data_IF_311022339382
#
_entry.id   IF_311022339382
#
_cell.length_a   1.000
_cell.length_b   1.000
_cell.length_c   1.000
_cell.angle_alpha   90.00
_cell.angle_beta   90.00
_cell.angle_gamma   90.00
#
_symmetry.space_group_name_H-M   'P 1'
#
loop_
_entity.id
_entity.type
_entity.pdbx_description
1 polymer ?
#
# COMPACT_ATOMS: atom_id res chain seq x y z
N UNK A 1 -12.18 -12.43 -7.60
CA UNK A 1 -11.88 -11.12 -7.65
C UNK A 1 -11.50 -11.14 -9.36
N UNK A 2 -12.30 -9.82 -9.91
CA UNK A 2 -12.27 -10.29 -11.41
C UNK A 2 -10.92 -9.14 -11.60
N UNK A 3 -10.01 -9.39 -12.12
CA UNK A 3 -8.57 -9.45 -12.32
C UNK A 3 -8.60 -7.39 -13.18
N UNK A 4 -9.68 -7.53 -14.21
CA UNK A 4 -9.61 -6.43 -15.02
C UNK A 4 -10.72 -5.38 -14.12
N UNK A 5 -11.57 -6.02 -13.32
CA UNK A 5 -11.84 -4.77 -12.31
C UNK A 5 -11.09 -4.20 -11.09
N UNK A 6 -9.66 -4.76 -10.60
CA UNK A 6 -8.83 -4.34 -10.18
C UNK A 6 -7.78 -3.73 -10.67
N UNK A 7 -7.65 -3.76 -12.25
CA UNK A 7 -6.94 -2.97 -12.92
C UNK A 7 -7.87 -1.86 -13.14
N UNK A 8 -9.04 -1.58 -13.51
CA UNK A 8 -9.59 -0.74 -13.52
C UNK A 8 -9.97 0.45 -12.99
N UNK A 9 -10.14 -0.14 -11.35
CA UNK A 9 -10.14 0.39 -10.03
C UNK A 9 -8.79 1.51 -9.99
N UNK A 10 -7.29 0.61 -10.48
CA UNK A 10 -5.99 0.96 -10.23
C UNK A 10 -6.28 2.53 -11.41
N UNK A 11 -6.79 2.35 -12.32
CA UNK A 11 -6.75 3.37 -13.49
C UNK A 11 -7.17 4.47 -13.12
N UNK A 12 -8.73 4.59 -12.67
CA UNK A 12 -9.29 5.13 -12.14
C UNK A 12 -8.92 6.12 -11.09
N UNK A 13 -8.21 5.31 -9.76
CA UNK A 13 -7.50 5.97 -8.68
C UNK A 13 -6.07 6.98 -9.42
N UNK A 14 -5.81 6.26 -10.54
CA UNK A 14 -4.53 6.78 -11.17
C UNK A 14 -3.38 6.14 -10.52
N UNK A 15 -3.47 5.45 -9.70
CA UNK A 15 -2.35 4.31 -8.94
C UNK A 15 -1.48 4.14 -10.29
N UNK A 16 -1.85 3.51 -11.61
CA UNK A 16 -1.50 2.64 -12.49
C UNK A 16 -1.48 4.54 -13.60
N UNK A 17 0.02 4.78 -14.27
CA UNK A 17 -0.08 6.24 -14.28
C UNK A 17 0.78 7.29 -13.40
N UNK A 18 0.38 7.96 -12.37
CA UNK A 18 1.04 8.30 -11.85
C UNK A 18 1.99 7.54 -10.69
N UNK A 19 1.90 6.48 -9.93
CA UNK A 19 2.68 5.38 -9.24
C UNK A 19 3.31 4.00 -10.24
N UNK A 20 2.22 3.15 -10.86
CA UNK A 20 2.59 2.00 -11.39
C UNK A 20 2.60 2.17 -12.73
N UNK A 21 3.39 1.39 -14.06
CA UNK A 21 3.40 1.75 -15.21
C UNK A 21 2.09 0.36 -15.35
N UNK A 22 1.09 0.23 -16.16
CA UNK A 22 0.25 -0.77 -16.79
C UNK A 22 0.95 -2.16 -17.06
N UNK A 23 0.45 -3.33 -15.80
CA UNK A 23 0.79 -4.76 -15.91
C UNK A 23 -0.08 -5.16 -15.81
N UNK A 24 0.60 -6.76 -16.02
CA UNK A 24 -0.45 -7.90 -15.60
C UNK A 24 0.09 -8.73 -14.79
N UNK A 25 -1.55 -8.67 -13.78
CA UNK A 25 -1.24 -9.33 -12.35
C UNK A 25 -0.85 -10.92 -12.31
N UNK A 26 0.06 -11.41 -11.81
CA UNK A 26 0.11 -12.51 -11.54
C UNK A 26 0.71 -13.04 -10.44
N UNK A 27 -0.02 -12.22 -8.95
CA UNK A 27 -0.27 -12.95 -7.74
C UNK A 27 -1.35 -12.17 -7.03
N UNK A 28 -1.64 -13.06 -6.20
CA UNK A 28 -2.83 -12.85 -5.30
C UNK A 28 -2.64 -11.75 -4.09
N UNK A 29 -2.80 -10.76 -3.90
CA UNK A 29 -2.42 -10.20 -2.71
C UNK A 29 -3.55 -10.35 -1.41
N UNK A 30 -3.37 -10.46 -0.37
CA UNK A 30 -4.62 -10.40 0.67
C UNK A 30 -4.02 -9.43 1.60
N UNK A 31 -4.75 -8.11 2.25
CA UNK A 31 -4.20 -7.68 3.42
C UNK A 31 -5.02 -7.08 4.21
N UNK A 32 -5.30 -7.60 5.63
CA UNK A 32 -6.09 -7.85 6.13
C UNK A 32 -5.78 -6.82 7.83
N UNK A 33 -6.45 -5.60 8.20
CA UNK A 33 -6.14 -4.57 9.18
C UNK A 33 -7.52 -5.31 10.24
N UNK A 34 -6.63 -5.99 11.50
CA UNK A 34 -7.53 -6.38 12.24
C UNK A 34 -8.59 -7.95 12.00
N UNK A 35 -9.83 -7.39 11.72
CA UNK A 35 -10.78 -8.41 11.48
C UNK A 35 -11.31 -7.80 9.80
N UNK A 36 -11.00 -6.62 9.09
CA UNK A 36 -11.33 -5.91 8.21
C UNK A 36 -10.17 -6.43 6.55
N UNK A 37 -10.56 -6.86 5.88
CA UNK A 37 -10.30 -7.58 4.54
C UNK A 37 -10.29 -6.09 4.15
N UNK A 38 -8.84 -5.58 3.62
CA UNK A 38 -8.97 -4.17 2.52
C UNK A 38 -9.05 -4.91 0.86
N UNK A 39 -9.92 -4.21 0.36
CA UNK A 39 -9.95 -4.60 -1.00
C UNK A 39 -9.96 -3.47 -2.10
N UNK A 40 -9.93 -3.05 -3.31
CA UNK A 40 -9.47 -1.87 -3.91
C UNK A 40 -10.09 -1.12 -4.10
N UNK A 41 -9.95 0.21 -3.98
CA UNK A 41 -10.56 1.43 -3.27
C UNK A 41 -11.61 1.43 -2.63
N UNK A 42 -11.01 0.72 -1.14
CA UNK A 42 -11.91 0.73 0.15
C UNK A 42 -11.49 1.72 0.65
N UNK A 43 -12.46 2.93 1.54
CA UNK A 43 -12.12 4.40 2.35
C UNK A 43 -12.04 2.92 3.54
N UNK A 44 -10.76 3.57 3.76
CA UNK A 44 -9.91 2.64 5.33
C UNK A 44 -10.17 3.69 6.68
N UNK A 45 -10.78 4.29 7.47
CA UNK A 45 -10.90 5.31 8.99
C UNK A 45 -9.34 4.99 9.69
N UNK A 46 -8.80 5.86 9.91
CA UNK A 46 -7.57 5.77 10.55
C UNK A 46 -7.55 5.57 11.90
N UNK A 47 -8.60 6.11 12.69
CA UNK A 47 -8.74 6.32 13.80
C UNK A 47 -9.04 4.56 14.57
N UNK A 48 -9.70 3.43 13.57
CA UNK A 48 -10.20 2.49 13.61
C UNK A 48 -8.59 1.62 14.22
N UNK A 49 -7.93 1.78 13.37
CA UNK A 49 -6.55 0.99 13.46
C UNK A 49 -4.90 2.10 14.19
N UNK A 50 -5.24 2.92 14.23
CA UNK A 50 -4.62 4.09 14.70
C UNK A 50 -3.59 3.11 15.98
N UNK A 51 -4.11 2.05 17.06
CA UNK A 51 -3.50 1.17 17.59
C UNK A 51 -3.04 0.29 17.13
N UNK A 52 -2.98 -0.28 15.91
CA UNK A 52 -2.66 -2.13 15.88
C UNK A 52 -1.26 -1.20 15.77
N UNK A 53 -0.74 -1.61 16.22
CA UNK A 53 1.34 -1.47 16.40
C UNK A 53 1.50 -3.13 16.41
N UNK A 54 2.03 -3.42 15.71
CA UNK A 54 2.81 -4.20 15.07
C UNK A 54 2.96 -5.87 14.90
N UNK A 55 1.70 -6.30 15.84
CA UNK A 55 1.69 -7.66 16.55
C UNK A 55 1.25 -8.88 15.90
N UNK A 56 1.35 -8.41 14.59
CA UNK A 56 0.39 -8.93 13.30
C UNK A 56 1.07 -9.16 12.21
N UNK A 57 2.11 -8.71 12.01
CA UNK A 57 2.37 -8.84 10.07
C UNK A 57 3.29 -9.96 10.43
N UNK A 58 2.49 -10.97 9.75
CA UNK A 58 2.89 -12.28 9.06
C UNK A 58 3.65 -12.38 8.01
N UNK A 59 4.72 -11.35 7.86
CA UNK A 59 5.87 -11.75 6.50
C UNK A 59 6.73 -12.15 6.21
N UNK A 60 6.65 -13.46 5.46
CA UNK A 60 8.16 -14.24 5.74
C UNK A 60 8.87 -13.62 4.73
N UNK A 61 9.55 -13.11 5.84
CA UNK A 61 11.08 -12.02 5.18
C UNK A 61 11.64 -10.94 6.28
N UNK A 62 12.74 -10.22 5.66
CA UNK A 62 13.59 -9.62 6.14
C UNK A 62 12.64 -8.15 6.18
N UNK A 63 12.29 -7.60 7.41
CA UNK A 63 11.72 -6.21 7.08
C UNK A 63 12.81 -5.23 7.06
N UNK A 64 12.72 -3.91 5.96
CA UNK A 64 13.18 -3.05 5.78
C UNK A 64 13.18 -1.74 6.50
N UNK A 65 12.25 -1.87 6.63
CA UNK A 65 11.44 -0.56 7.50
C UNK A 65 10.23 -0.27 8.29
N UNK A 66 10.11 -0.21 9.11
CA UNK A 66 8.94 -0.32 10.30
C UNK A 66 7.80 -0.29 9.47
N UNK A 67 6.69 -0.76 9.46
CA UNK A 67 4.95 -0.53 9.04
C UNK A 67 4.41 0.74 9.88
N UNK A 68 4.22 1.54 9.38
CA UNK A 68 3.70 3.16 9.87
C UNK A 68 2.49 2.96 8.91
N UNK A 69 1.50 3.16 9.84
CA UNK A 69 0.33 3.17 9.15
C UNK A 69 -0.25 4.46 8.78
N UNK A 70 -1.50 4.90 8.01
CA UNK A 70 -1.89 5.77 7.31
C UNK A 70 -2.18 6.87 8.40
N UNK A 71 -1.02 7.74 8.44
CA UNK A 71 -1.97 8.85 8.56
C UNK A 71 -2.01 10.26 7.33
N UNK A 72 -2.96 9.97 7.32
CA UNK A 72 -3.23 11.21 6.09
C UNK A 72 -3.83 12.92 6.95
N UNK A 73 -2.98 13.78 6.14
CA UNK A 73 -3.10 15.08 7.33
C UNK A 73 -4.35 15.68 6.86
N UNK A 74 -4.37 16.12 5.77
CA UNK A 74 -6.07 17.22 4.99
C UNK A 74 -7.21 16.68 4.35
N UNK A 75 -6.88 15.84 2.87
CA UNK A 75 -7.30 15.09 2.52
C UNK A 75 -7.12 13.75 2.10
N UNK A 76 -8.08 13.13 1.01
CA UNK A 76 -8.21 11.77 0.93
C UNK A 76 -6.54 11.60 0.24
N UNK A 77 -5.87 10.33 0.75
CA UNK A 77 -4.33 9.30 0.39
C UNK A 77 -5.21 8.57 -0.15
N UNK A 78 -3.90 7.83 -1.19
CA UNK A 78 -4.34 6.87 -1.70
C UNK A 78 -2.81 5.78 -1.16
N UNK A 79 -3.23 4.70 -0.16
CA UNK A 79 -2.04 4.12 0.15
C UNK A 79 -1.80 2.62 -0.80
N UNK A 80 -0.87 2.67 -1.03
CA UNK A 80 -0.70 1.58 -2.23
C UNK A 80 0.17 0.69 -1.82
N UNK A 81 -0.13 -0.72 -1.74
CA UNK A 81 0.65 -2.40 -1.25
C UNK A 81 0.90 -2.82 -3.09
N UNK A 82 2.28 -2.51 -2.96
CA UNK A 82 2.65 -3.40 -4.27
C UNK A 82 3.82 -4.50 -4.19
N UNK A 83 3.35 -5.54 -5.09
CA UNK A 83 4.10 -6.92 -4.57
C UNK A 83 5.17 -6.63 -5.74
N UNK A 84 6.19 -7.05 -5.59
CA UNK A 84 7.12 -7.69 -6.65
C UNK A 84 8.45 -9.32 -6.57
N UNK A 85 8.31 -9.32 -8.29
CA UNK A 85 9.07 -10.78 -7.96
C UNK A 85 10.24 -10.34 -7.95
N UNK A 86 11.04 -11.06 -6.83
CA UNK A 86 12.53 -11.24 -6.24
C UNK A 86 12.81 -11.97 -7.87
N UNK A 87 14.12 -11.65 -8.65
CA UNK A 87 14.94 -12.78 -9.56
C UNK A 87 15.59 -14.00 -8.42
N UNK A 88 16.01 -13.66 -7.62
CA UNK A 88 16.54 -14.49 -6.64
C UNK A 88 16.64 -14.61 -5.11
N UNK A 89 17.40 -15.02 -4.31
CA UNK A 89 17.40 -14.64 -3.17
C UNK A 89 18.26 -13.23 -2.89
N UNK A 90 17.85 -12.59 -2.05
CA UNK A 90 18.04 -11.09 -1.82
C UNK A 90 17.92 -10.45 -0.25
N UNK A 91 19.49 -10.72 -0.05
CA UNK A 91 19.72 -9.93 1.43
C UNK A 91 18.70 -8.74 1.92
N UNK A 92 18.92 -8.02 0.48
CA UNK A 92 18.73 -6.61 0.79
C UNK A 92 18.24 -5.53 -0.50
N UNK A 93 17.67 -4.65 -0.49
CA UNK A 93 17.68 -3.40 -1.95
C UNK A 93 18.91 -3.05 -1.70
N UNK A 94 19.64 -3.04 -3.62
CA UNK A 94 20.84 -1.62 -3.44
C UNK A 94 20.81 -0.28 -3.00
N UNK A 95 19.98 0.41 -2.89
CA UNK A 95 19.73 1.57 -2.25
C UNK A 95 18.85 1.23 -0.90
N UNK A 96 19.30 1.16 0.26
CA UNK A 96 18.40 1.28 1.33
C UNK A 96 17.57 2.32 1.21
N UNK A 97 16.29 2.62 1.97
CA UNK A 97 15.28 3.99 2.24
C UNK A 97 15.77 4.13 3.28
N UNK A 98 16.54 5.56 3.87
CA UNK A 98 16.90 6.11 4.94
C UNK A 98 15.52 6.63 5.44
N UNK A 99 14.33 7.49 4.74
CA UNK A 99 13.65 8.47 5.15
C UNK A 99 12.40 7.79 4.07
N UNK A 100 10.69 7.98 4.77
CA UNK A 100 9.81 7.89 3.70
C UNK A 100 9.53 8.64 2.61
N UNK A 101 9.82 10.15 2.89
CA UNK A 101 9.18 10.88 2.32
C UNK A 101 10.54 11.03 0.43
N UNK A 102 9.25 11.41 -0.42
CA UNK A 102 10.22 11.20 -2.06
C UNK A 102 10.77 9.69 -2.41
N UNK A 103 10.36 8.82 -1.46
CA UNK A 103 10.09 7.26 -2.06
C UNK A 103 9.19 6.76 -3.41
N UNK A 104 10.51 6.48 -4.31
CA UNK A 104 9.33 5.99 -5.68
C UNK A 104 9.82 4.71 -5.83
N UNK A 105 8.19 4.12 -5.85
CA UNK A 105 8.81 2.54 -6.45
C UNK A 105 8.77 2.20 -7.65
N UNK A 106 8.69 2.89 -8.91
CA UNK A 106 9.59 2.98 -10.12
C UNK A 106 11.05 2.93 -10.00
N UNK A 107 11.81 3.76 -9.08
CA UNK A 107 13.03 3.70 -9.16
C UNK A 107 13.38 2.66 -8.26
N UNK A 108 12.88 2.29 -7.02
CA UNK A 108 13.19 1.28 -5.96
C UNK A 108 13.11 -0.24 -6.99
N UNK A 109 12.35 -0.51 -7.64
CA UNK A 109 11.96 -1.42 -8.84
C UNK A 109 13.46 -1.76 -9.82
N UNK A 110 13.01 -0.43 -10.61
CA UNK A 110 14.27 -0.77 -11.68
C UNK A 110 15.92 -0.53 -11.10
N UNK A 111 16.18 0.00 -9.74
CA UNK A 111 17.35 -0.48 -9.20
C UNK A 111 17.87 -1.98 -9.00
N UNK A 112 16.59 -2.63 -8.74
CA UNK A 112 17.24 -4.06 -8.33
C UNK A 112 16.29 -5.02 -9.03
N UNK A 113 15.74 -4.54 -10.26
CA UNK A 113 15.54 -5.32 -11.20
C UNK A 113 14.19 -6.11 -11.42
N UNK A 114 13.79 -5.51 -10.38
CA UNK A 114 12.10 -5.79 -10.12
C UNK A 114 10.91 -6.44 -11.04
N UNK A 115 11.59 -5.84 -12.01
CA UNK A 115 10.31 -5.69 -13.11
C UNK A 115 8.88 -5.28 -12.90
N UNK A 116 7.86 -5.40 -13.52
CA UNK A 116 6.82 -5.14 -12.79
C UNK A 116 5.93 -5.81 -11.83
N UNK A 117 5.28 -5.31 -11.48
CA UNK A 117 4.50 -5.42 -10.08
C UNK A 117 4.07 -7.07 -10.57
N UNK A 118 3.78 -7.79 -9.35
CA UNK A 118 2.71 -9.08 -9.38
C UNK A 118 1.51 -9.03 -9.05
N UNK A 119 1.19 -8.09 -7.93
CA UNK A 119 -0.20 -7.67 -7.26
C UNK A 119 0.02 -6.35 -6.94
N UNK A 120 -1.23 -5.75 -7.12
CA UNK A 120 -1.16 -4.19 -6.51
C UNK A 120 -2.73 -4.59 -5.32
N UNK A 121 -2.54 -3.28 -4.11
CA UNK A 121 -3.70 -3.37 -3.49
C UNK A 121 -3.95 -2.01 -3.29
N UNK A 122 -4.74 -1.09 -3.25
CA UNK A 122 -4.85 0.59 -3.02
C UNK A 122 -6.20 0.06 -1.92
N UNK A 123 -6.35 1.59 -1.08
CA UNK A 123 -7.28 1.87 -0.23
C UNK A 123 -7.00 3.68 -0.05
N UNK A 124 -8.49 3.92 0.05
CA UNK A 124 -8.29 5.38 0.32
C UNK A 124 -8.08 5.81 2.06
N UNK A 125 -7.89 6.83 2.30
CA UNK A 125 -7.80 7.46 3.80
C UNK A 125 -7.79 8.81 3.86
N UNK A 126 -8.21 9.46 4.69
CA UNK A 126 -8.70 10.79 4.80
C UNK A 126 -8.85 11.45 6.67
N UNK A 127 -8.50 12.33 6.91
CA UNK A 127 -8.17 12.97 8.38
C UNK A 127 -9.85 12.48 8.73
N UNK A 128 -10.14 12.26 9.70
CA UNK A 128 -11.22 12.59 10.13
C UNK A 128 -11.65 13.97 10.69
N UNK A 129 -12.46 14.39 10.34
CA UNK A 129 -13.07 15.37 10.62
C UNK A 129 -13.69 15.55 12.23
N UNK A 130 -12.76 16.32 13.41
CA UNK A 130 -13.20 16.17 14.67
C UNK A 130 -15.21 16.14 14.62
N UNK A 131 -16.03 15.42 15.13
CA UNK A 131 -16.92 14.98 16.01
C UNK A 131 -16.73 15.95 16.75
N UNK A 132 -17.41 17.38 16.56
CA UNK A 132 -17.95 18.67 17.82
C UNK A 132 -18.69 18.09 18.68
N UNK A 133 -18.67 17.31 19.67
CA UNK A 133 -19.92 16.63 20.67
C UNK A 133 -20.44 18.32 21.22
N UNK A 134 -21.78 18.52 20.25
CA UNK A 134 -22.85 19.47 20.99
C UNK A 134 -23.51 18.91 22.02
N UNK A 135 -23.03 18.98 23.28
CA UNK A 135 -23.56 18.23 24.64
C UNK A 135 -24.86 19.86 24.43
N UNK A 136 -25.81 19.60 24.17
CA UNK A 136 -26.73 20.66 24.35
C UNK A 136 -26.94 20.31 26.57
#
# INVERSE_FOLDING_TARGET
MDVRAALDALVMGRVIGDVLNLFVPAAKLIVQYESTLVTNGFDINPSSWETSNLDGINIAGKELMPYVGPQPPTVIHIYLFAVFKQKGVMETVKTRPVERKNFSTGKLAGENELGLPAAPLYFNSQKQPRTRNSSL
#
